data_IF_368637722246
#
_entry.id   IF_368637722246
#
_cell.length_a   1.000
_cell.length_b   1.000
_cell.length_c   1.000
_cell.angle_alpha   90.00
_cell.angle_beta   90.00
_cell.angle_gamma   90.00
#
_symmetry.space_group_name_H-M   'P 1'
#
loop_
_entity.id
_entity.type
_entity.pdbx_description
1 polymer ?
#
# COMPACT_ATOMS: atom_id res chain seq x y z
N UNK A 1 -12.81 -0.22 7.19
CA UNK A 1 -12.99 0.64 5.94
C UNK A 1 -12.36 -0.52 5.12
N UNK A 2 -13.42 -1.99 4.90
CA UNK A 2 -12.30 -2.99 3.74
C UNK A 2 -12.60 -2.36 2.18
N UNK A 3 -11.01 -2.58 1.76
CA UNK A 3 -10.80 -2.34 0.26
C UNK A 3 -10.44 -3.52 -0.01
N UNK A 4 -11.44 -3.76 -1.23
CA UNK A 4 -11.48 -4.95 -2.25
C UNK A 4 -11.47 -4.37 -3.01
N UNK A 5 -9.87 -4.64 -3.31
CA UNK A 5 -9.09 -5.26 -4.47
C UNK A 5 -8.78 -6.40 -5.03
N UNK A 6 -9.30 -6.87 -6.34
CA UNK A 6 -9.17 -8.31 -6.61
C UNK A 6 -7.92 -8.94 -7.13
N UNK A 7 -7.00 -7.92 -7.55
CA UNK A 7 -5.22 -7.98 -7.19
C UNK A 7 -4.89 -7.82 -6.63
N UNK A 8 -4.94 -6.94 -5.62
CA UNK A 8 -4.11 -6.84 -4.18
C UNK A 8 -4.35 -6.42 -3.48
N UNK A 9 -4.00 -7.60 -2.19
CA UNK A 9 -4.05 -7.43 -0.55
C UNK A 9 -3.51 -5.71 0.27
N UNK A 10 -4.46 -5.50 0.39
CA UNK A 10 -4.06 -4.30 1.72
C UNK A 10 -4.76 -4.89 3.11
N UNK A 11 -3.72 -4.47 4.19
CA UNK A 11 -3.37 -4.79 4.98
C UNK A 11 -3.46 -3.64 6.09
N UNK A 12 -4.67 -3.18 6.45
CA UNK A 12 -5.36 -1.74 7.48
C UNK A 12 -5.11 -1.73 8.68
N UNK A 13 -4.00 -1.33 9.45
CA UNK A 13 -4.18 -1.57 11.26
C UNK A 13 -4.33 -0.31 11.37
N UNK A 14 -4.57 0.46 12.49
CA UNK A 14 -4.43 2.09 12.98
C UNK A 14 -3.68 2.89 12.19
N UNK A 15 -2.72 2.66 12.22
CA UNK A 15 -1.13 3.55 11.53
C UNK A 15 -0.59 3.25 10.93
N UNK A 16 -0.82 2.26 10.14
CA UNK A 16 0.00 0.88 9.01
C UNK A 16 -1.11 0.65 7.59
N UNK A 17 -0.52 0.56 6.82
CA UNK A 17 -1.00 0.26 5.39
C UNK A 17 0.03 -0.21 4.64
N UNK A 18 -0.17 -1.75 4.29
CA UNK A 18 0.34 -2.82 3.93
C UNK A 18 0.42 -3.15 2.39
N UNK A 19 -0.17 -2.72 1.34
CA UNK A 19 -0.32 -3.18 -0.08
C UNK A 19 0.93 -4.05 -0.31
N UNK A 20 0.16 -5.56 -1.14
CA UNK A 20 0.57 -6.11 -1.38
C UNK A 20 -0.12 -7.01 -2.72
N UNK A 21 0.32 -6.96 -3.91
CA UNK A 21 0.72 -7.01 -5.38
C UNK A 21 1.32 -8.03 -6.02
N UNK A 22 1.07 -8.84 -6.58
CA UNK A 22 1.40 -10.38 -7.11
C UNK A 22 2.53 -9.51 -8.53
N UNK A 23 3.78 -9.86 -8.61
CA UNK A 23 4.23 -8.67 -9.57
C UNK A 23 3.94 -9.07 -11.08
N UNK A 24 3.43 -9.91 -11.32
CA UNK A 24 2.62 -9.40 -13.05
C UNK A 24 1.84 -8.17 -13.26
N UNK A 25 1.37 -8.03 -12.22
CA UNK A 25 0.29 -6.58 -11.87
C UNK A 25 0.84 -5.40 -11.38
N UNK A 26 2.37 -5.20 -11.71
CA UNK A 26 3.24 -4.09 -11.17
C UNK A 26 2.25 -2.67 -11.46
N UNK A 27 1.65 -2.27 -12.49
CA UNK A 27 0.76 -1.17 -12.74
C UNK A 27 0.58 -0.71 -11.78
N UNK A 28 -0.91 -2.03 -11.62
CA UNK A 28 -1.59 -1.94 -10.84
C UNK A 28 -1.48 -1.71 -9.27
N UNK A 29 0.13 -2.18 -9.01
CA UNK A 29 0.67 -1.86 -7.93
C UNK A 29 0.82 -0.48 -7.34
N UNK A 30 1.46 0.18 -8.26
CA UNK A 30 1.43 1.77 -8.32
C UNK A 30 0.09 2.51 -7.89
N UNK A 31 -0.77 2.26 -9.49
CA UNK A 31 -2.01 2.84 -9.50
C UNK A 31 -2.63 2.43 -7.27
N UNK A 32 -2.88 1.11 -6.79
CA UNK A 32 -3.39 1.26 -5.53
C UNK A 32 -2.81 2.01 -4.20
N UNK A 33 -1.33 1.91 -4.71
CA UNK A 33 -0.14 2.76 -3.57
C UNK A 33 -0.59 4.17 -4.01
N UNK A 34 -0.55 4.77 -4.83
CA UNK A 34 -1.28 6.50 -5.38
C UNK A 34 -2.78 6.73 -4.80
N UNK A 35 -3.27 5.59 -5.02
CA UNK A 35 -4.55 5.70 -4.39
C UNK A 35 -4.74 6.47 -2.98
N UNK A 36 -3.84 5.63 -2.11
CA UNK A 36 -3.66 4.98 -0.68
C UNK A 36 -3.21 6.78 -0.16
N UNK A 37 -2.04 7.35 -0.94
CA UNK A 37 -1.42 8.44 -0.72
C UNK A 37 -2.26 9.49 -0.93
N UNK A 38 -3.45 9.56 -1.55
CA UNK A 38 -4.76 10.60 -2.03
C UNK A 38 -5.72 10.14 -0.51
N UNK A 39 -5.36 9.32 -0.10
CA UNK A 39 -6.44 9.01 1.04
C UNK A 39 -6.08 9.47 2.46
N UNK A 40 -4.24 10.31 2.18
CA UNK A 40 -3.28 10.79 3.79
C UNK A 40 -2.76 9.85 4.22
N UNK A 41 -2.37 8.77 3.60
CA UNK A 41 -1.33 7.56 3.81
C UNK A 41 -0.06 7.74 3.45
N UNK A 42 0.86 8.09 4.01
CA UNK A 42 2.43 8.37 3.73
C UNK A 42 2.79 7.27 3.53
N UNK A 43 3.88 7.08 2.42
CA UNK A 43 4.89 5.84 2.45
C UNK A 43 5.88 6.05 3.24
N UNK A 44 6.38 5.20 3.23
CA UNK A 44 7.19 4.95 4.84
C UNK A 44 8.81 4.65 4.41
N UNK A 45 9.31 4.03 2.81
CA UNK A 45 10.01 3.34 2.53
C UNK A 45 9.44 3.24 0.91
N UNK A 46 10.42 2.70 -0.30
CA UNK A 46 10.38 2.19 -1.10
C UNK A 46 9.63 1.29 -1.39
N UNK A 47 10.17 0.34 -2.54
CA UNK A 47 9.14 -1.06 -2.97
C UNK A 47 9.95 -1.90 -2.52
N UNK A 48 9.59 -2.66 -1.89
CA UNK A 48 10.27 -3.96 -1.50
C UNK A 48 9.41 -5.37 -2.33
N UNK A 49 9.99 -6.07 -3.04
CA UNK A 49 10.47 -7.42 -3.77
C UNK A 49 10.29 -8.69 -2.89
N UNK A 50 9.39 -9.64 -2.64
CA UNK A 50 9.79 -11.06 -2.26
C UNK A 50 8.92 -11.55 -2.61
N UNK A 51 9.25 -13.53 -3.16
CA UNK A 51 7.54 -14.06 -3.27
C UNK A 51 7.20 -14.25 -4.13
N UNK A 52 7.65 -12.82 -5.31
CA UNK A 52 6.94 -13.10 -6.51
C UNK A 52 5.53 -11.78 -6.52
N UNK A 53 5.87 -11.12 -5.41
CA UNK A 53 4.94 -10.33 -4.89
C UNK A 53 5.67 -8.71 -4.67
N UNK A 54 5.24 -7.52 -4.77
CA UNK A 54 5.56 -5.91 -4.15
C UNK A 54 4.62 -5.94 -3.24
N UNK A 55 5.17 -5.12 -2.35
CA UNK A 55 5.08 -4.25 -1.48
C UNK A 55 5.20 -3.09 -1.09
N UNK A 56 3.92 -2.78 -0.96
CA UNK A 56 4.19 -1.00 -0.43
C UNK A 56 4.10 -0.60 0.94
N UNK A 57 4.85 -0.29 1.86
CA UNK A 57 4.45 0.55 3.18
C UNK A 57 4.15 1.85 3.19
N UNK A 58 2.90 1.95 4.03
CA UNK A 58 2.52 3.01 4.02
C UNK A 58 2.11 3.36 5.98
N UNK A 59 2.15 4.60 5.87
CA UNK A 59 1.45 4.87 7.54
C UNK A 59 0.76 5.89 7.39
N UNK A 60 -0.17 6.31 8.86
CA UNK A 60 -1.10 7.33 8.71
C UNK A 60 0.14 8.25 9.55
N UNK A 61 0.16 9.31 9.20
CA UNK A 61 0.50 10.48 10.24
C UNK A 61 -0.22 10.94 10.87
N UNK A 62 0.11 10.64 12.54
CA UNK A 62 -0.70 11.72 13.23
C UNK A 62 0.40 12.81 13.25
N UNK A 63 -0.12 13.95 12.64
CA UNK A 63 0.14 15.45 12.97
C UNK A 63 0.72 15.56 14.44
N UNK A 64 1.54 15.54 14.23
CA UNK A 64 2.54 15.84 15.32
C UNK A 64 3.58 17.06 15.15
N UNK A 65 2.35 18.38 14.55
CA UNK A 65 2.59 19.09 14.27
C UNK A 65 1.97 20.38 15.33
#
# INVERSE_FOLDING_TARGET
MKFTDNKSKIFLKEKYCIVSTPIEFIEHSIEVAGDMISKGWTPVSGVSFDDGKIFHTLVKETNNV
#
